data_IF_267741735247
#
_entry.id   IF_267741735247
#
_cell.length_a   1.000
_cell.length_b   1.000
_cell.length_c   1.000
_cell.angle_alpha   90.00
_cell.angle_beta   90.00
_cell.angle_gamma   90.00
#
_symmetry.space_group_name_H-M   'P 1'
#
loop_
_entity.id
_entity.type
_entity.pdbx_description
1 polymer ?
#
# COMPACT_ATOMS: atom_id res chain seq x y z
N UNK A 1 -15.11 -16.93 -11.99
CA UNK A 1 -15.49 -15.61 -11.47
C UNK A 1 -13.65 -14.69 -11.13
N UNK A 2 -14.08 -13.47 -11.94
CA UNK A 2 -13.34 -12.79 -11.67
C UNK A 2 -12.06 -12.63 -10.49
N UNK A 3 -10.68 -13.15 -10.63
CA UNK A 3 -9.75 -12.84 -9.51
C UNK A 3 -10.03 -11.29 -9.23
N UNK A 4 -10.13 -10.84 -8.09
CA UNK A 4 -9.86 -9.53 -7.71
C UNK A 4 -8.69 -9.77 -7.84
N UNK A 5 -8.11 -8.14 -8.27
CA UNK A 5 -6.98 -7.81 -8.43
C UNK A 5 -6.19 -7.39 -6.78
N UNK A 6 -4.94 -7.71 -7.09
CA UNK A 6 -4.31 -6.75 -5.80
C UNK A 6 -4.94 -5.87 -5.06
N UNK A 7 -5.03 -5.88 -3.78
CA UNK A 7 -5.53 -5.05 -3.39
C UNK A 7 -4.69 -4.15 -2.78
N UNK A 8 -4.71 -2.92 -2.90
CA UNK A 8 -3.83 -1.88 -2.32
C UNK A 8 -4.29 -1.05 -1.31
N UNK A 9 -2.94 -0.68 -0.47
CA UNK A 9 -3.21 0.45 0.66
C UNK A 9 -1.89 1.05 0.72
N UNK A 10 -2.62 2.24 0.81
CA UNK A 10 -1.17 3.17 1.65
C UNK A 10 -1.40 3.34 3.30
N UNK A 11 -0.72 3.61 4.10
CA UNK A 11 -0.66 3.44 5.85
C UNK A 11 -0.37 4.46 6.12
N UNK A 12 -0.61 5.59 6.50
CA UNK A 12 0.14 6.58 6.97
C UNK A 12 0.04 6.66 8.52
N UNK A 13 1.22 6.91 9.26
CA UNK A 13 1.56 6.89 10.42
C UNK A 13 2.33 8.48 10.42
N UNK A 14 1.61 9.49 11.35
CA UNK A 14 1.55 10.83 11.63
C UNK A 14 1.49 11.28 13.33
N UNK A 15 1.77 12.07 13.55
CA UNK A 15 1.45 12.42 15.12
C UNK A 15 0.79 13.91 15.11
N UNK A 16 0.82 14.62 13.65
CA UNK A 16 0.52 16.10 13.57
C UNK A 16 -0.19 16.51 12.03
N UNK A 17 -1.27 17.69 11.74
CA UNK A 17 -1.47 17.73 10.58
C UNK A 17 -0.50 18.61 9.72
N UNK A 18 0.03 18.84 8.44
CA UNK A 18 0.74 19.32 7.51
C UNK A 18 -0.07 19.68 6.01
N UNK A 19 -0.03 21.02 6.17
CA UNK A 19 -0.18 21.80 4.78
C UNK A 19 0.51 21.95 4.14
N UNK A 20 1.67 21.09 4.03
CA UNK A 20 2.37 21.96 2.71
C UNK A 20 2.53 20.75 1.62
N UNK A 21 2.04 21.98 0.64
CA UNK A 21 1.74 21.53 -1.08
C UNK A 21 0.41 21.33 -1.08
N UNK A 22 0.18 20.32 -2.07
CA UNK A 22 -1.63 19.57 -1.66
C UNK A 22 -1.42 19.04 -0.70
N UNK A 23 -3.08 19.44 -0.97
CA UNK A 23 -4.14 18.88 0.21
C UNK A 23 -4.11 17.15 0.49
N UNK A 24 -3.59 16.17 1.55
CA UNK A 24 -3.81 15.13 2.36
C UNK A 24 -4.79 14.33 1.82
N UNK A 25 -6.13 15.25 1.47
CA UNK A 25 -7.52 14.82 1.58
C UNK A 25 -7.91 14.84 0.28
N UNK A 26 -7.02 15.84 -0.90
CA UNK A 26 -7.05 15.99 -2.29
C UNK A 26 -6.63 14.64 -3.37
N UNK A 27 -5.19 14.14 -2.09
CA UNK A 27 -3.91 13.26 -2.60
C UNK A 27 -4.94 11.50 -2.21
N UNK A 28 -5.65 12.08 -1.09
CA UNK A 28 -6.43 10.22 -0.79
C UNK A 28 -7.49 10.03 -1.54
N UNK A 29 -8.48 11.10 -2.22
CA UNK A 29 -9.48 10.81 -2.75
C UNK A 29 -9.05 10.36 -3.86
N UNK A 30 -7.73 11.03 -4.91
CA UNK A 30 -7.05 10.66 -6.04
C UNK A 30 -6.57 9.24 -5.68
N UNK A 31 -5.98 8.50 -4.39
CA UNK A 31 -5.50 7.50 -4.53
C UNK A 31 -6.50 6.42 -4.09
N UNK A 32 -7.86 6.55 -4.33
CA UNK A 32 -8.87 5.83 -3.78
C UNK A 32 -9.34 5.90 -5.26
N UNK A 33 -9.61 6.79 -6.42
CA UNK A 33 -10.00 6.67 -7.69
C UNK A 33 -8.57 5.73 -8.52
N UNK A 34 -7.85 5.27 -8.15
CA UNK A 34 -6.91 4.65 -8.41
C UNK A 34 -7.02 2.95 -8.30
N UNK A 35 -7.96 2.99 -7.49
CA UNK A 35 -7.83 1.71 -6.50
C UNK A 35 -7.06 1.34 -5.39
N UNK A 36 -6.54 2.34 -4.70
CA UNK A 36 -5.82 2.28 -3.59
C UNK A 36 -6.61 3.04 -2.33
N UNK A 37 -6.68 1.93 -1.25
CA UNK A 37 -7.40 2.46 0.01
C UNK A 37 -6.20 3.15 0.67
N UNK A 38 -6.68 4.53 1.25
CA UNK A 38 -5.59 4.90 2.50
C UNK A 38 -6.16 5.03 3.75
N UNK A 39 -5.55 4.47 4.69
CA UNK A 39 -5.80 4.37 5.79
C UNK A 39 -4.63 5.34 6.83
N UNK A 40 -4.87 5.53 7.83
CA UNK A 40 -4.04 6.64 8.43
C UNK A 40 -4.83 6.68 10.42
N UNK A 41 -2.90 6.22 10.85
CA UNK A 41 -3.38 5.92 12.14
C UNK A 41 -2.19 7.52 12.66
N UNK A 42 -2.86 8.40 13.62
CA UNK A 42 -2.62 9.20 14.52
C UNK A 42 -1.72 8.68 15.73
N UNK A 43 -0.71 8.80 16.28
CA UNK A 43 0.27 8.72 17.22
C UNK A 43 0.51 9.58 18.27
N UNK A 44 -0.14 9.31 19.85
CA UNK A 44 0.25 10.47 20.51
C UNK A 44 0.70 9.85 21.61
N UNK A 45 1.32 10.90 22.31
CA UNK A 45 2.47 10.86 23.70
C UNK A 45 1.41 11.94 24.67
N UNK A 46 1.24 10.94 25.14
CA UNK A 46 0.49 11.68 26.79
C UNK A 46 -0.55 13.16 26.37
N UNK A 47 -0.10 14.14 25.41
CA UNK A 47 -1.30 15.03 25.41
C UNK A 47 -2.19 14.56 24.03
N UNK A 48 -2.95 14.83 24.08
CA UNK A 48 -4.45 14.58 23.21
C UNK A 48 -3.94 15.04 21.90
N UNK A 49 -3.77 14.86 20.40
CA UNK A 49 -3.98 15.23 19.39
C UNK A 49 -4.86 16.20 19.29
N UNK A 50 -4.81 17.70 19.17
CA UNK A 50 -5.87 18.63 19.52
C UNK A 50 -7.10 18.21 18.05
N UNK A 51 -8.50 18.60 18.35
CA UNK A 51 -9.47 18.50 17.63
C UNK A 51 -9.25 19.08 16.06
N UNK A 52 -8.28 19.89 15.69
CA UNK A 52 -7.94 19.94 14.05
C UNK A 52 -7.13 18.78 13.83
N UNK A 53 -6.89 18.08 14.33
CA UNK A 53 -5.30 16.99 13.99
C UNK A 53 -6.59 15.47 14.34
N UNK A 54 -7.30 15.28 14.60
CA UNK A 54 -8.31 14.14 14.66
C UNK A 54 -8.75 14.25 13.51
N UNK A 55 -9.58 15.51 13.41
CA UNK A 55 -10.42 15.73 12.57
C UNK A 55 -9.43 15.64 10.58
N UNK A 56 -8.68 16.21 11.08
CA UNK A 56 -7.51 15.63 9.50
C UNK A 56 -7.56 14.17 9.29
N UNK A 57 -7.05 13.59 10.38
CA UNK A 57 -6.29 12.02 9.85
C UNK A 57 -8.28 11.56 9.75
N UNK A 58 -9.47 12.12 10.00
CA UNK A 58 -10.85 11.06 9.81
C UNK A 58 -10.70 11.88 8.35
N UNK A 59 -10.53 13.01 7.82
CA UNK A 59 -11.22 13.64 6.59
C UNK A 59 -10.11 12.53 5.56
N UNK A 60 -8.84 12.68 5.96
CA UNK A 60 -8.29 11.91 4.98
C UNK A 60 -8.25 10.48 4.76
N UNK A 61 -8.50 9.68 5.73
CA UNK A 61 -9.11 8.29 5.48
C UNK A 61 -10.21 8.34 4.76
N UNK A 62 -11.27 9.01 5.48
CA UNK A 62 -12.25 9.04 4.54
C UNK A 62 -12.73 9.40 3.35
N UNK A 63 -11.99 10.46 2.79
CA UNK A 63 -11.90 10.77 1.40
C UNK A 63 -10.98 9.30 0.12
N UNK A 64 -10.29 8.60 0.93
CA UNK A 64 -9.16 7.29 0.64
C UNK A 64 -9.92 6.09 0.78
N UNK A 65 -11.03 6.34 0.98
CA UNK A 65 -11.75 4.94 1.44
C UNK A 65 -11.33 4.13 2.46
N UNK A 66 -10.51 4.46 3.51
CA UNK A 66 -10.10 3.45 4.31
C UNK A 66 -10.79 3.86 5.62
N UNK A 67 -9.68 3.63 6.75
CA UNK A 67 -9.98 4.04 8.25
C UNK A 67 -8.93 4.55 8.42
N UNK A 68 -9.09 5.27 10.00
CA UNK A 68 -8.39 5.80 11.03
C UNK A 68 -8.95 5.80 11.94
N UNK A 69 -7.46 5.54 12.96
CA UNK A 69 -7.46 5.57 14.36
C UNK A 69 -6.72 6.76 15.02
N UNK A 70 -6.41 6.68 16.29
CA UNK A 70 -5.71 7.39 17.06
C UNK A 70 -5.39 6.48 18.11
N UNK A 71 -4.03 6.43 18.13
CA UNK A 71 -3.49 5.63 19.27
C UNK A 71 -2.21 5.89 19.82
N UNK A 72 -1.64 5.55 21.23
CA UNK A 72 -0.86 5.64 21.95
C UNK A 72 0.34 4.74 21.25
N UNK A 73 1.73 4.87 21.10
CA UNK A 73 3.09 4.17 20.32
C UNK A 73 2.72 3.02 21.25
N UNK A 74 2.74 2.63 22.41
CA UNK A 74 2.52 0.99 22.78
C UNK A 74 0.94 0.37 22.20
N UNK A 75 0.42 1.27 21.47
CA UNK A 75 -0.79 0.16 20.59
C UNK A 75 -0.75 0.12 19.33
N UNK A 76 0.21 0.89 18.38
CA UNK A 76 0.52 0.88 17.49
C UNK A 76 0.82 -0.04 16.54
N UNK A 77 1.59 -0.93 17.04
CA UNK A 77 1.29 -2.63 15.82
C UNK A 77 0.17 -3.11 15.99
N UNK A 78 -0.65 -3.51 16.81
CA UNK A 78 -2.11 -4.02 16.86
C UNK A 78 -2.94 -2.97 16.21
N UNK A 79 -2.88 -1.79 16.03
CA UNK A 79 -3.96 -1.07 15.37
C UNK A 79 -3.21 -0.99 13.94
N UNK A 80 -1.71 -1.32 13.59
CA UNK A 80 -1.76 -1.43 12.27
C UNK A 80 -1.66 -2.35 11.40
N UNK A 81 -2.48 -3.65 12.18
CA UNK A 81 -2.61 -4.85 12.01
C UNK A 81 -4.17 -4.94 11.89
N UNK A 82 -4.92 -4.77 12.60
CA UNK A 82 -6.27 -4.34 12.87
C UNK A 82 -7.11 -3.80 11.46
N UNK A 83 -6.63 -2.30 11.69
CA UNK A 83 -6.96 -1.51 10.53
C UNK A 83 -6.58 -1.92 9.23
N UNK A 84 -5.37 -2.06 8.73
CA UNK A 84 -5.47 -3.01 7.32
C UNK A 84 -6.33 -3.73 7.12
N UNK A 85 -6.52 -5.17 8.16
CA UNK A 85 -7.15 -6.34 8.24
C UNK A 85 -9.05 -5.52 7.94
N UNK A 86 -9.05 -4.50 8.76
CA UNK A 86 -10.43 -4.37 7.90
C UNK A 86 -10.87 -3.33 7.36
N UNK A 87 -9.75 -2.19 7.21
CA UNK A 87 -10.10 -2.00 5.56
C UNK A 87 -9.87 -2.88 4.53
N UNK A 88 -9.32 -4.15 4.38
CA UNK A 88 -9.35 -4.85 3.19
C UNK A 88 -10.81 -5.47 3.24
N UNK A 89 -11.19 -5.94 4.74
CA UNK A 89 -12.62 -6.81 4.21
C UNK A 89 -13.93 -5.52 3.68
N UNK A 90 -13.39 -4.53 4.44
CA UNK A 90 -14.21 -3.18 4.04
C UNK A 90 -14.30 -3.52 2.40
N UNK A 91 -12.99 -3.11 1.40
CA UNK A 91 -12.86 -2.89 0.03
C UNK A 91 -13.57 -4.53 -0.68
N UNK A 92 -12.95 -5.36 -0.12
CA UNK A 92 -14.09 -6.65 -0.48
C UNK A 92 -15.52 -6.69 -0.60
N UNK A 93 -15.65 -6.66 0.58
CA UNK A 93 -17.51 -6.04 0.90
C UNK A 93 -17.66 -5.41 0.05
N UNK A 94 -17.20 -4.03 -0.47
CA UNK A 94 -17.48 -2.80 -1.02
C UNK A 94 -17.03 -3.43 -2.54
N UNK A 95 -16.30 -4.53 -3.34
CA UNK A 95 -16.52 -5.22 -4.56
C UNK A 95 -17.36 -5.99 -4.58
N UNK A 96 -17.84 -6.70 -3.57
CA UNK A 96 -18.74 -7.67 -3.54
C UNK A 96 -20.68 -7.23 -3.84
N UNK A 97 -20.12 -6.25 -2.89
CA UNK A 97 -21.88 -5.28 -3.13
C UNK A 97 -21.58 -4.84 -5.02
N UNK A 98 -21.09 -4.37 -5.03
CA UNK A 98 -20.78 -3.99 -6.51
C UNK A 98 -21.48 -5.02 -7.48
N UNK A 99 -20.49 -6.10 -7.06
CA UNK A 99 -20.60 -7.46 -8.57
C UNK A 99 -22.05 -7.47 -8.11
N UNK A 100 -23.06 -7.65 -6.74
CA UNK A 100 -23.99 -8.30 -6.89
C UNK A 100 -24.73 -7.38 -6.70
N UNK A 101 -25.63 -6.25 -7.16
CA UNK A 101 -25.98 -5.21 -7.34
C UNK A 101 -26.67 -5.14 -8.88
N UNK A 102 -25.05 -5.72 -9.56
CA UNK A 102 -24.68 -5.46 -11.52
C UNK A 102 -25.70 -6.58 -11.75
N UNK A 103 -25.91 -7.84 -10.86
CA UNK A 103 -26.69 -8.98 -11.28
C UNK A 103 -28.05 -9.14 -11.04
N UNK A 104 -28.19 -8.67 -9.44
CA UNK A 104 -29.41 -8.49 -9.03
C UNK A 104 -30.54 -6.85 -9.23
N UNK A 105 -29.95 -5.84 -9.44
CA UNK A 105 -30.42 -4.80 -9.65
C UNK A 105 -30.19 -3.95 -8.21
N UNK A 106 -31.13 -2.95 -8.09
CA UNK A 106 -30.72 -2.18 -6.91
C UNK A 106 -31.03 -2.92 -5.53
N UNK A 107 -30.89 -3.91 -5.31
CA UNK A 107 -31.46 -4.76 -4.33
C UNK A 107 -30.10 -4.63 -2.73
N UNK A 108 -30.43 -3.94 -2.13
CA UNK A 108 -29.42 -3.90 -0.88
C UNK A 108 -28.88 -5.02 -0.33
N UNK A 109 -27.86 -5.30 -0.04
CA UNK A 109 -27.05 -6.59 0.61
C UNK A 109 -28.14 -6.90 1.80
N UNK A 110 -28.49 -5.98 2.47
CA UNK A 110 -29.67 -6.08 4.01
C UNK A 110 -30.66 -6.80 3.67
N UNK A 111 -31.10 -6.34 2.48
CA UNK A 111 -32.47 -7.12 2.00
C UNK A 111 -32.24 -8.36 1.48
N UNK A 112 -31.49 -9.02 1.49
CA UNK A 112 -30.95 -10.41 1.01
C UNK A 112 -31.57 -11.45 2.78
N UNK A 113 -32.16 -12.50 1.89
CA UNK A 113 -32.53 -13.53 3.12
C UNK A 113 -31.14 -14.12 3.74
N UNK A 114 -31.74 -14.03 5.39
CA UNK A 114 -30.40 -14.25 5.95
C UNK A 114 -29.67 -15.66 5.83
N UNK A 115 -29.86 -16.25 4.69
CA UNK A 115 -28.69 -17.61 4.56
C UNK A 115 -27.96 -17.06 3.34
N UNK A 116 -28.76 -16.25 2.35
CA UNK A 116 -27.45 -15.77 1.37
C UNK A 116 -26.53 -14.35 2.11
N UNK A 117 -27.12 -14.04 3.04
CA UNK A 117 -26.20 -12.75 4.22
C UNK A 117 -24.89 -13.14 4.58
N UNK A 118 -25.53 -14.58 5.34
CA UNK A 118 -24.22 -15.84 5.59
C UNK A 118 -23.32 -16.37 4.79
N UNK A 119 -23.82 -16.37 3.27
CA UNK A 119 -22.77 -17.12 2.38
C UNK A 119 -22.16 -15.91 1.70
N UNK A 120 -22.52 -14.98 1.76
CA UNK A 120 -21.59 -13.46 1.10
C UNK A 120 -21.24 -13.04 2.16
N UNK A 121 -21.10 -12.92 3.56
CA UNK A 121 -19.90 -13.17 4.58
C UNK A 121 -19.08 -14.05 4.57
N UNK A 122 -19.02 -15.60 4.27
CA UNK A 122 -18.30 -16.30 4.44
C UNK A 122 -17.38 -15.75 2.91
N UNK A 123 -18.11 -15.38 1.98
CA UNK A 123 -17.19 -15.53 0.68
C UNK A 123 -16.30 -14.00 1.08
N UNK A 124 -17.08 -13.39 1.82
CA UNK A 124 -15.86 -11.95 1.92
C UNK A 124 -15.11 -12.23 3.02
N UNK A 125 -14.95 -13.20 4.10
CA UNK A 125 -13.74 -13.55 4.16
C UNK A 125 -12.68 -14.45 4.08
N UNK A 126 -13.12 -15.30 3.14
CA UNK A 126 -12.84 -16.64 2.37
C UNK A 126 -11.79 -15.65 1.20
N UNK A 127 -12.37 -14.87 0.89
CA UNK A 127 -11.64 -13.75 -0.50
C UNK A 127 -10.65 -12.61 0.63
N UNK A 128 -11.13 -12.25 1.80
CA UNK A 128 -9.48 -11.22 2.89
C UNK A 128 -8.69 -12.41 2.89
N UNK A 129 -8.89 -13.54 3.39
CA UNK A 129 -7.58 -14.10 3.43
C UNK A 129 -6.55 -14.70 1.87
N UNK A 130 -7.35 -14.93 1.41
CA UNK A 130 -6.38 -15.43 -0.30
C UNK A 130 -6.20 -14.07 -1.03
N UNK A 131 -6.99 -13.05 -1.23
CA UNK A 131 -6.62 -12.29 -1.66
C UNK A 131 -5.17 -11.42 -1.67
N UNK A 132 -4.24 -11.41 -2.76
CA UNK A 132 -3.01 -10.81 -2.95
C UNK A 132 -3.56 -8.95 -2.42
N UNK A 133 -2.15 -9.05 -1.41
CA UNK A 133 -2.13 -7.46 -0.69
C UNK A 133 -0.59 -6.47 -1.10
N UNK A 134 -0.81 -5.21 -1.64
CA UNK A 134 0.30 -4.30 -1.35
C UNK A 134 0.12 -3.22 -0.40
N UNK A 135 0.93 -2.99 -0.09
CA UNK A 135 0.61 -1.91 1.44
C UNK A 135 1.90 -0.88 1.19
N UNK A 136 1.87 0.36 0.79
CA UNK A 136 2.66 1.00 1.48
C UNK A 136 2.83 2.06 2.54
N UNK A 137 3.54 1.68 3.57
CA UNK A 137 3.77 2.22 4.95
C UNK A 137 4.34 4.13 4.63
N UNK A 138 3.73 4.85 4.89
CA UNK A 138 4.13 6.24 4.57
C UNK A 138 4.48 6.58 6.61
N UNK A 139 5.58 6.83 6.55
CA UNK A 139 6.21 7.20 8.05
C UNK A 139 6.31 8.42 8.17
N UNK A 140 5.91 9.02 9.21
CA UNK A 140 5.95 11.05 9.18
C UNK A 140 7.56 10.45 10.04
N UNK A 141 8.44 11.59 9.81
CA UNK A 141 10.21 11.81 10.25
C UNK A 141 10.31 12.99 10.60
N UNK A 142 9.04 14.01 11.33
CA UNK A 142 9.34 15.15 11.95
C UNK A 142 9.90 15.02 13.08
N UNK A 143 10.48 16.06 13.14
CA UNK A 143 10.90 16.26 14.89
C UNK A 143 10.26 15.57 16.36
N UNK A 144 8.75 15.56 16.08
CA UNK A 144 7.58 15.68 16.82
C UNK A 144 7.58 13.54 17.24
N UNK A 145 8.01 12.92 15.68
CA UNK A 145 7.77 11.49 15.62
C UNK A 145 9.24 10.54 16.35
N UNK A 146 10.05 11.53 16.80
CA UNK A 146 11.59 10.87 17.10
C UNK A 146 11.24 9.96 18.36
N UNK A 147 10.54 10.44 19.31
CA UNK A 147 10.17 9.20 20.88
C UNK A 147 9.61 8.21 20.38
N UNK A 148 9.04 8.67 18.88
CA UNK A 148 7.47 7.28 19.10
C UNK A 148 8.11 6.52 17.85
N UNK A 149 9.39 6.99 17.03
CA UNK A 149 9.72 5.76 16.01
C UNK A 149 10.17 4.52 16.54
N UNK A 150 11.10 4.05 17.72
CA UNK A 150 10.99 2.93 18.21
C UNK A 150 9.73 1.81 18.13
N UNK A 151 8.59 2.53 18.62
CA UNK A 151 7.28 1.89 17.94
C UNK A 151 6.49 1.80 17.04
N UNK A 152 7.16 2.84 16.26
CA UNK A 152 7.19 2.45 14.73
C UNK A 152 7.66 1.58 14.10
N UNK A 153 9.04 1.19 14.66
CA UNK A 153 10.20 0.03 14.18
C UNK A 153 9.55 -1.05 14.48
N UNK A 154 9.16 -1.43 15.38
CA UNK A 154 8.16 -2.54 16.53
C UNK A 154 7.32 -2.61 15.62
N UNK A 155 6.52 -2.02 15.28
CA UNK A 155 4.88 -2.22 14.55
C UNK A 155 4.80 -3.08 12.99
N UNK A 156 6.14 -2.00 12.29
CA UNK A 156 6.31 -2.33 11.32
C UNK A 156 7.09 -3.80 11.13
N UNK A 157 8.00 -4.24 12.19
CA UNK A 157 8.12 -5.74 11.77
C UNK A 157 7.14 -6.61 12.17
N UNK A 158 6.74 -6.31 13.02
CA UNK A 158 5.26 -6.80 13.84
C UNK A 158 4.55 -7.15 12.30
N UNK A 159 4.10 -5.89 12.18
CA UNK A 159 3.37 -6.19 10.67
C UNK A 159 3.26 -6.96 9.54
N UNK A 160 4.89 -6.71 9.19
CA UNK A 160 5.98 -7.85 8.32
C UNK A 160 5.55 -9.05 8.39
N UNK A 161 5.50 -10.04 9.95
CA UNK A 161 5.20 -11.22 10.26
C UNK A 161 4.22 -11.52 10.31
N UNK A 162 3.16 -10.61 10.38
CA UNK A 162 1.75 -10.57 10.43
C UNK A 162 1.07 -10.71 9.03
N UNK A 163 1.68 -10.05 7.74
CA UNK A 163 1.47 -10.16 6.10
C UNK A 163 2.05 -11.61 5.85
N UNK A 164 3.14 -11.68 6.38
CA UNK A 164 3.48 -13.32 6.02
C UNK A 164 2.20 -14.62 6.79
N UNK A 165 1.54 -14.54 7.60
CA UNK A 165 0.92 -15.50 8.32
C UNK A 165 -0.13 -16.03 7.17
N UNK A 166 -0.74 -14.52 6.53
CA UNK A 166 -2.38 -14.51 5.44
C UNK A 166 -1.64 -15.54 3.94
N UNK A 167 -2.74 -16.44 3.93
CA UNK A 167 -2.99 -17.32 2.25
C UNK A 167 -2.61 -16.43 1.70
N UNK A 168 -3.15 -15.56 1.44
CA UNK A 168 -2.67 -14.47 -0.03
C UNK A 168 -1.00 -14.29 0.02
N UNK A 169 -0.68 -13.23 -1.24
CA UNK A 169 0.44 -12.86 -1.21
C UNK A 169 0.23 -11.63 -1.25
N UNK A 170 1.57 -11.20 0.04
CA UNK A 170 1.36 -9.79 1.08
C UNK A 170 2.78 -9.20 0.33
N UNK A 171 2.58 -7.90 0.08
CA UNK A 171 4.20 -7.43 0.03
C UNK A 171 3.92 -6.25 0.64
N UNK A 172 5.16 -5.71 1.28
CA UNK A 172 5.00 -4.13 1.80
C UNK A 172 5.92 -3.21 1.73
N UNK A 173 6.02 -1.67 1.38
CA UNK A 173 7.18 -1.47 1.12
C UNK A 173 6.44 -0.34 2.40
N UNK A 174 8.15 0.40 2.94
CA UNK A 174 8.41 1.71 3.68
C UNK A 174 8.87 2.81 3.60
N UNK A 175 8.09 3.96 3.53
CA UNK A 175 8.55 4.93 3.12
C UNK A 175 8.58 6.02 4.22
N UNK A 176 9.46 7.04 3.87
CA UNK A 176 9.24 8.52 5.22
C UNK A 176 9.30 9.54 4.84
N UNK A 177 8.50 10.42 5.06
CA UNK A 177 8.24 12.11 5.09
C UNK A 177 8.44 12.66 5.64
N UNK A 178 9.20 13.91 5.86
CA UNK A 178 9.63 14.13 4.73
C UNK A 178 11.13 13.45 4.25
N UNK A 179 10.86 13.61 2.52
CA UNK A 179 12.31 13.15 2.15
C UNK A 179 13.61 14.45 2.23
N UNK A 180 14.82 13.28 1.93
CA UNK A 180 15.61 14.72 1.56
C UNK A 180 15.97 15.62 0.53
N UNK A 181 15.45 15.11 -1.06
CA UNK A 181 15.57 15.10 -1.82
C UNK A 181 13.66 15.44 -2.73
N UNK A 182 13.48 14.95 -1.91
CA UNK A 182 12.02 14.37 -2.45
C UNK A 182 10.51 14.38 -1.14
N UNK A 183 9.60 14.11 -1.62
CA UNK A 183 8.64 14.58 -0.60
C UNK A 183 8.41 13.14 0.34
N UNK A 184 8.64 11.85 -0.50
CA UNK A 184 8.79 11.09 0.68
C UNK A 184 10.54 10.38 0.23
N UNK A 185 11.20 9.46 1.24
CA UNK A 185 12.15 8.79 0.81
C UNK A 185 11.65 7.24 0.90
N UNK A 186 12.01 6.31 0.23
CA UNK A 186 11.88 4.44 0.26
C UNK A 186 12.92 4.51 0.98
N UNK A 187 12.84 3.58 2.29
CA UNK A 187 13.35 3.28 3.55
C UNK A 187 13.35 1.57 3.02
N UNK A 188 12.30 0.93 2.97
CA UNK A 188 12.47 -0.35 2.56
C UNK A 188 11.50 -0.56 1.58
N UNK A 189 12.50 -1.43 0.29
CA UNK A 189 11.52 -1.37 -0.84
C UNK A 189 10.92 -2.64 -0.97
N UNK A 190 9.73 -3.02 -1.98
CA UNK A 190 8.69 -3.70 -1.93
C UNK A 190 9.73 -5.77 -1.45
N UNK A 191 8.94 -5.35 -0.23
CA UNK A 191 9.59 -6.62 0.07
C UNK A 191 7.99 -7.36 1.22
N UNK A 192 8.57 -9.46 0.85
CA UNK A 192 7.56 -9.81 1.25
C UNK A 192 7.92 -10.63 2.51
N UNK A 193 9.38 -9.67 3.08
CA UNK A 193 10.17 -10.51 4.45
C UNK A 193 10.50 -9.09 4.45
N UNK A 194 10.62 -9.00 6.01
CA UNK A 194 11.41 -7.47 6.57
C UNK A 194 12.64 -8.07 7.39
N UNK A 195 13.33 -8.20 7.35
CA UNK A 195 14.79 -8.82 8.26
C UNK A 195 15.16 -7.70 8.84
N UNK A 196 15.51 -6.43 8.38
CA UNK A 196 16.24 -5.33 8.93
C UNK A 196 14.98 -3.81 8.90
N UNK A 197 13.90 -4.24 10.06
CA UNK A 197 13.29 -2.73 10.06
C UNK A 197 13.84 -1.80 10.94
N UNK A 198 14.79 -2.23 11.48
CA UNK A 198 15.83 -1.45 12.32
C UNK A 198 16.53 -0.18 11.04
N UNK A 199 16.71 -0.41 9.95
CA UNK A 199 17.35 0.28 9.25
C UNK A 199 16.36 1.63 8.68
N UNK A 200 15.12 1.85 9.44
CA UNK A 200 14.66 2.91 8.86
C UNK A 200 15.02 4.10 9.65
N UNK A 201 15.55 4.21 10.67
CA UNK A 201 15.85 5.03 11.65
C UNK A 201 16.91 5.78 11.41
N UNK A 202 18.08 5.48 10.77
CA UNK A 202 19.47 5.70 9.74
C UNK A 202 19.27 6.72 8.78
N UNK A 203 19.55 8.10 9.69
CA UNK A 203 19.32 9.33 8.73
C UNK A 203 18.19 9.92 7.93
N UNK A 204 17.62 9.75 8.83
CA UNK A 204 16.23 10.24 9.23
C UNK A 204 16.39 12.34 9.15
N UNK A 205 16.19 12.85 8.01
CA UNK A 205 15.98 14.66 8.06
C UNK A 205 15.02 15.02 8.62
N UNK A 206 15.20 15.02 9.39
CA UNK A 206 14.32 16.04 10.62
C UNK A 206 13.90 17.19 9.73
N UNK A 207 12.81 17.45 9.22
CA UNK A 207 12.59 18.92 8.77
C UNK A 207 11.40 18.71 9.50
N UNK A 208 10.71 20.66 9.64
CA UNK A 208 9.90 21.27 10.31
C UNK A 208 8.52 21.50 9.49
N UNK A 209 8.51 21.03 8.30
CA UNK A 209 7.75 20.74 7.57
C UNK A 209 6.84 19.25 6.92
N UNK A 210 5.76 18.73 7.40
CA UNK A 210 5.11 17.59 6.96
C UNK A 210 4.53 17.57 5.45
N UNK A 211 5.14 17.01 4.50
CA UNK A 211 4.25 17.15 3.01
C UNK A 211 3.64 15.50 2.67
N UNK A 212 2.49 15.75 3.71
CA UNK A 212 1.60 14.38 3.56
C UNK A 212 1.50 14.29 2.58
N UNK A 213 0.33 15.13 1.77
CA UNK A 213 -0.37 15.14 0.46
C UNK A 213 0.71 14.45 -0.62
N UNK A 214 1.68 15.30 -0.85
CA UNK A 214 3.08 14.90 -1.82
C UNK A 214 3.20 14.00 -1.86
N UNK A 215 3.60 13.14 -0.21
CA UNK A 215 3.88 11.91 -0.10
C UNK A 215 2.89 10.78 -0.33
N UNK A 216 1.18 10.82 -0.38
CA UNK A 216 0.57 10.44 -0.51
C UNK A 216 0.63 10.09 -2.19
N UNK A 217 1.10 11.28 -2.61
CA UNK A 217 1.35 10.92 -4.61
C UNK A 217 2.38 10.01 -4.68
N UNK A 218 3.77 10.57 -4.14
CA UNK A 218 4.81 9.65 -4.63
C UNK A 218 4.55 8.29 -4.50
N UNK A 219 3.41 7.84 -2.98
CA UNK A 219 3.84 6.30 -2.82
C UNK A 219 2.26 6.01 -4.00
N UNK A 220 1.64 6.41 -4.32
CA UNK A 220 0.60 5.62 -5.72
C UNK A 220 1.91 5.46 -6.76
N UNK A 221 2.54 6.29 -7.08
CA UNK A 221 3.60 5.84 -8.21
C UNK A 221 4.21 4.87 -7.43
N UNK A 222 4.47 3.98 -6.23
CA UNK A 222 5.41 2.76 -6.55
C UNK A 222 4.41 1.93 -6.77
N UNK A 223 3.22 1.68 -6.65
CA UNK A 223 2.10 0.91 -6.83
C UNK A 223 2.40 0.42 -8.75
N UNK A 224 2.74 1.51 -9.18
CA UNK A 224 2.49 1.38 -10.81
C UNK A 224 4.22 0.63 -11.18
N UNK A 225 5.26 0.94 -10.71
CA UNK A 225 6.54 0.79 -10.29
C UNK A 225 6.48 -0.40 -10.37
N UNK A 226 5.94 -1.20 -9.28
CA UNK A 226 5.66 -2.42 -9.27
C UNK A 226 5.28 -3.36 -10.01
N UNK A 227 4.00 -3.31 -10.67
CA UNK A 227 3.75 -3.33 -11.56
C UNK A 227 4.22 -3.81 -12.45
N UNK A 228 5.47 -2.61 -13.30
CA UNK A 228 5.71 -2.62 -14.26
C UNK A 228 7.35 -3.66 -14.37
N UNK A 229 7.56 -3.64 -12.93
CA UNK A 229 8.67 -4.69 -12.72
C UNK A 229 8.22 -6.67 -12.64
N UNK A 230 6.86 -6.36 -12.62
CA UNK A 230 6.25 -7.63 -12.76
C UNK A 230 5.86 -8.19 -13.78
N UNK A 231 5.70 -7.44 -14.67
CA UNK A 231 5.33 -7.76 -16.17
C UNK A 231 6.51 -7.85 -17.13
N UNK A 232 7.79 -7.42 -16.56
CA UNK A 232 9.14 -7.48 -17.26
C UNK A 232 9.72 -8.71 -17.69
N UNK A 233 8.71 -10.04 -16.95
CA UNK A 233 10.13 -11.31 -16.52
C UNK A 233 9.28 -12.52 -17.94
N UNK A 234 8.78 -11.93 -18.67
CA UNK A 234 8.23 -12.74 -19.91
C UNK A 234 8.30 -12.19 -21.49
N UNK A 235 9.18 -11.61 -21.70
CA UNK A 235 10.16 -10.79 -23.03
C UNK A 235 11.12 -11.40 -23.92
N UNK A 236 11.69 -12.62 -22.70
CA UNK A 236 13.29 -13.35 -23.05
C UNK A 236 13.08 -14.50 -23.45
N UNK A 237 12.14 -14.88 -23.97
CA UNK A 237 12.09 -16.35 -25.12
C UNK A 237 10.83 -16.56 -26.19
N UNK A 238 11.07 -15.99 -26.98
CA UNK A 238 10.98 -15.69 -28.38
C UNK A 238 11.10 -15.30 -29.29
N UNK A 239 13.15 -16.08 -29.70
CA UNK A 239 13.11 -16.07 -30.76
C UNK A 239 12.88 -17.20 -31.79
N UNK A 240 12.95 -17.22 -32.83
CA UNK A 240 12.73 -18.24 -33.30
C UNK A 240 13.65 -18.88 -33.72
N UNK A 241 14.32 -19.79 -33.84
CA UNK A 241 15.18 -20.67 -34.09
C UNK A 241 15.39 -21.04 -35.73
N UNK A 242 16.14 -19.71 -36.55
CA UNK A 242 16.25 -19.70 -37.37
C UNK A 242 17.12 -21.43 -38.02
N UNK A 243 16.77 -22.20 -38.75
CA UNK A 243 17.74 -23.75 -39.22
C UNK A 243 18.58 -23.23 -40.27
N UNK A 244 19.85 -23.39 -39.30
CA UNK A 244 21.01 -23.62 -40.30
C UNK A 244 20.67 -24.46 -41.41
N UNK A 245 20.98 -24.00 -42.62
CA UNK A 245 21.36 -24.85 -43.90
C UNK A 245 21.97 -24.46 -44.22
N UNK A 246 23.30 -25.42 -44.36
CA UNK A 246 24.46 -25.51 -45.09
C UNK A 246 24.21 -25.39 -46.21
N UNK A 247 24.33 -24.57 -47.39
CA UNK A 247 25.13 -24.73 -48.51
C UNK A 247 26.63 -23.99 -48.87
N UNK A 248 27.45 -24.85 -49.43
CA UNK A 248 28.66 -24.52 -49.78
C UNK A 248 28.73 -24.04 -51.11
N UNK A 249 29.12 -22.68 -51.33
CA UNK A 249 29.97 -23.20 -52.49
C UNK A 249 30.71 -21.73 -52.92
N UNK A 250 31.94 -21.85 -53.67
CA UNK A 250 33.19 -20.64 -53.30
C UNK A 250 32.74 -19.50 -54.08
N UNK A 251 34.03 -18.63 -53.88
CA UNK A 251 35.05 -18.56 -55.45
C UNK A 251 36.10 -17.48 -54.45
N UNK A 252 37.34 -17.34 -55.10
CA UNK A 252 37.95 -16.59 -54.53
C UNK A 252 38.28 -15.00 -55.23
N UNK A 253 39.57 -14.45 -54.46
CA UNK A 253 40.27 -13.07 -55.20
C UNK A 253 39.38 -11.87 -54.36
N UNK A 254 40.57 -10.55 -53.95
CA UNK A 254 41.62 -10.58 -54.25
C UNK A 254 42.41 -9.16 -53.72
N UNK A 255 42.85 -8.73 -53.13
CA UNK A 255 43.73 -7.33 -52.74
C UNK A 255 43.54 -6.72 -51.49
N UNK A 256 44.34 -6.06 -50.49
CA UNK A 256 45.76 -5.75 -50.47
C UNK A 256 44.77 -3.89 -50.80
N UNK A 257 45.19 -2.96 -49.92
CA UNK A 257 46.30 -2.59 -48.75
C UNK A 257 45.67 -2.24 -47.28
#
# INVERSE_FOLDING_TARGET
>A
MKRLGSLRQILVVTDGCSNSGISPVAAAAMAREQGITVNVIGVVEREEMGASGEKEVREIAQAGGGLSDIVYPTQLAQTVQMLTRKAMTRTIHQVVNQELKAILGEVPLDDLAPEKRMQVAGMVDDLGEESNLEVVMLVDSSGSMKPKLPSVQMAIHDFSISLRSRHGSSKMAVSTFPGKHSHMEVRIPWTDQIDQAHQLTTGLVMSGITPTGPAIIEAMALFEQNKKSAGGADWQQAEPRRRAQNDNDGYLQDHVF
#
